data_IF_117923920561
#
_entry.id   IF_117923920561
#
_cell.length_a   1.000
_cell.length_b   1.000
_cell.length_c   1.000
_cell.angle_alpha   90.00
_cell.angle_beta   90.00
_cell.angle_gamma   90.00
#
_symmetry.space_group_name_H-M   'P 1'
#
loop_
_entity.id
_entity.type
_entity.pdbx_description
1 polymer ?
#
# COMPACT_ATOMS: atom_id res chain seq x y z
N UNK A 1 -49.83 16.63 15.35
CA UNK A 1 -49.36 17.65 15.15
C UNK A 1 -47.94 18.30 15.66
N UNK A 2 -46.91 17.99 14.53
CA UNK A 2 -45.46 18.41 15.25
C UNK A 2 -45.16 19.66 15.16
N UNK A 3 -45.48 20.59 16.10
CA UNK A 3 -44.89 21.45 16.18
C UNK A 3 -43.69 21.46 16.96
N UNK A 4 -42.41 21.26 16.60
CA UNK A 4 -41.04 21.60 16.82
C UNK A 4 -40.05 21.02 15.78
N UNK A 5 -39.79 21.77 14.69
CA UNK A 5 -38.15 21.72 14.00
C UNK A 5 -37.13 21.51 14.59
N UNK A 6 -37.50 21.51 16.72
CA UNK A 6 -36.09 21.51 17.20
C UNK A 6 -35.47 19.87 17.59
N UNK A 7 -36.73 18.99 17.46
CA UNK A 7 -36.41 17.67 17.92
C UNK A 7 -36.23 16.77 17.01
N UNK A 8 -36.24 17.42 15.67
CA UNK A 8 -35.33 16.44 14.50
C UNK A 8 -34.38 16.89 14.30
N UNK A 9 -33.96 18.44 14.59
CA UNK A 9 -32.45 18.82 14.48
C UNK A 9 -31.40 18.45 15.92
N UNK A 10 -31.77 18.13 16.84
CA UNK A 10 -31.41 17.73 17.72
C UNK A 10 -30.99 16.35 17.88
N UNK A 11 -31.68 15.55 17.38
CA UNK A 11 -31.38 13.70 16.77
C UNK A 11 -30.75 13.67 15.94
N UNK A 12 -31.07 14.42 14.69
CA UNK A 12 -29.54 14.31 14.01
C UNK A 12 -28.61 14.75 14.24
N UNK A 13 -28.32 15.63 15.19
CA UNK A 13 -27.18 16.29 15.57
C UNK A 13 -26.55 14.94 16.66
N UNK A 14 -26.86 14.45 17.56
CA UNK A 14 -26.87 13.55 18.20
C UNK A 14 -25.98 11.64 17.69
N UNK A 15 -27.01 12.18 16.46
CA UNK A 15 -26.38 10.59 15.80
C UNK A 15 -25.02 11.29 14.89
N UNK A 16 -25.12 12.20 14.43
CA UNK A 16 -23.51 12.58 13.90
C UNK A 16 -22.46 12.89 15.05
N UNK A 17 -23.16 13.75 16.03
CA UNK A 17 -22.30 13.43 17.18
C UNK A 17 -21.46 12.03 17.69
N UNK A 18 -22.42 10.98 17.63
CA UNK A 18 -21.87 9.10 18.07
C UNK A 18 -21.04 8.80 16.86
N UNK A 19 -20.84 9.15 15.52
CA UNK A 19 -20.39 8.63 15.21
C UNK A 19 -19.00 9.45 14.47
N UNK A 20 -19.00 10.50 15.37
CA UNK A 20 -17.33 11.77 14.79
C UNK A 20 -16.23 10.71 15.98
N UNK A 21 -15.38 10.21 15.95
CA UNK A 21 -14.53 9.97 16.67
C UNK A 21 -12.97 10.86 16.30
N UNK A 22 -12.15 10.84 17.39
CA UNK A 22 -11.09 12.02 17.85
C UNK A 22 -9.48 11.31 17.37
N UNK A 23 -9.05 11.78 16.49
CA UNK A 23 -7.47 11.63 15.76
C UNK A 23 -6.25 12.42 16.21
N UNK A 24 -5.65 12.18 16.67
CA UNK A 24 -4.79 12.90 17.06
C UNK A 24 -3.37 12.42 16.03
N UNK A 25 -2.97 13.93 15.33
CA UNK A 25 -1.98 13.60 13.93
C UNK A 25 -0.26 14.16 14.59
N UNK A 26 -0.05 13.11 15.31
CA UNK A 26 2.21 13.33 15.25
C UNK A 26 2.10 13.89 14.48
N UNK A 27 2.06 14.14 13.37
CA UNK A 27 3.48 15.06 12.62
C UNK A 27 3.13 16.28 12.75
N UNK A 28 2.06 17.09 13.26
CA UNK A 28 2.05 18.84 13.42
C UNK A 28 1.02 18.75 15.15
N UNK A 29 1.06 17.87 15.74
CA UNK A 29 0.12 17.40 17.20
C UNK A 29 -0.81 18.72 16.54
N UNK A 30 -1.81 18.26 16.00
CA UNK A 30 -3.30 18.45 15.62
C UNK A 30 -4.10 17.46 16.02
N UNK A 31 -5.44 17.91 16.18
CA UNK A 31 -6.33 16.68 16.52
C UNK A 31 -7.18 17.13 15.58
N UNK A 32 -8.40 16.21 15.23
CA UNK A 32 -8.97 15.74 13.98
C UNK A 32 -10.42 15.38 14.28
N UNK A 33 -11.39 15.60 14.04
CA UNK A 33 -12.63 14.92 14.38
C UNK A 33 -13.14 14.59 13.12
N UNK A 34 -13.03 13.20 13.12
CA UNK A 34 -13.84 12.34 11.54
C UNK A 34 -14.85 11.61 12.04
N UNK A 35 -15.27 11.30 10.73
CA UNK A 35 -16.71 10.07 10.85
C UNK A 35 -15.76 8.38 11.26
N UNK A 36 -16.11 8.17 11.66
CA UNK A 36 -15.85 6.43 12.04
C UNK A 36 -16.05 5.31 10.54
N UNK A 37 -14.99 5.11 10.22
CA UNK A 37 -14.52 4.59 8.66
C UNK A 37 -13.90 5.27 7.77
N UNK A 38 -13.53 6.35 8.50
CA UNK A 38 -12.77 7.47 7.24
C UNK A 38 -11.34 7.13 7.02
N UNK A 39 -10.73 7.07 5.84
CA UNK A 39 -9.66 5.96 5.42
C UNK A 39 -8.29 7.02 5.37
N UNK A 40 -7.32 7.12 6.01
CA UNK A 40 -5.90 7.59 6.29
C UNK A 40 -5.86 7.87 5.07
N UNK A 41 -5.96 7.83 3.95
CA UNK A 41 -5.44 8.55 2.57
C UNK A 41 -6.67 9.83 2.41
N UNK A 42 -8.01 10.09 3.28
CA UNK A 42 -8.67 10.85 3.33
C UNK A 42 -8.65 12.10 4.75
N UNK A 43 -8.16 11.39 5.65
CA UNK A 43 -7.28 11.89 6.53
C UNK A 43 -6.11 13.11 6.23
N UNK A 44 -5.32 12.57 5.26
CA UNK A 44 -4.21 13.09 4.50
C UNK A 44 -4.77 14.94 3.83
N UNK A 45 -5.88 14.47 3.29
CA UNK A 45 -6.41 15.50 2.34
C UNK A 45 -7.27 16.63 3.77
N UNK A 46 -7.30 16.38 4.68
CA UNK A 46 -7.40 17.34 6.00
C UNK A 46 -6.31 18.15 6.33
N UNK A 47 -5.02 17.28 6.20
CA UNK A 47 -3.74 18.46 6.81
C UNK A 47 -3.14 19.21 5.60
N UNK A 48 -2.44 20.09 6.16
CA UNK A 48 -1.67 20.65 5.30
C UNK A 48 -1.03 19.83 4.15
N UNK A 49 -0.56 20.78 3.28
CA UNK A 49 0.14 20.23 1.77
C UNK A 49 2.06 19.39 2.50
N UNK A 50 2.38 18.39 1.91
CA UNK A 50 3.28 17.78 2.31
C UNK A 50 4.50 18.33 1.15
N UNK A 51 5.54 18.41 0.90
CA UNK A 51 6.53 18.43 -0.12
C UNK A 51 6.64 16.97 -1.08
N UNK A 52 6.72 16.22 0.15
CA UNK A 52 6.69 14.46 -0.28
C UNK A 52 5.07 13.96 -0.08
N UNK A 53 4.87 12.90 -0.79
CA UNK A 53 3.40 12.14 -0.55
C UNK A 53 3.67 11.49 0.55
N UNK A 54 2.79 11.67 1.70
CA UNK A 54 2.86 9.84 2.59
C UNK A 54 2.52 8.78 1.76
N UNK A 55 3.33 7.69 2.31
CA UNK A 55 3.20 6.38 1.86
C UNK A 55 2.49 5.17 2.70
N UNK A 56 2.50 5.62 4.07
CA UNK A 56 1.64 4.93 4.91
C UNK A 56 1.55 5.50 6.36
N UNK A 57 1.11 5.17 7.16
CA UNK A 57 0.82 5.72 8.55
C UNK A 57 0.96 4.71 9.73
N UNK A 58 1.47 4.85 11.02
CA UNK A 58 1.66 4.18 11.66
C UNK A 58 0.37 4.87 12.25
N UNK A 59 -0.58 3.90 13.31
CA UNK A 59 -1.87 4.12 13.56
C UNK A 59 -1.57 3.31 15.18
N UNK A 60 -1.29 4.07 16.13
CA UNK A 60 -1.16 3.54 17.57
C UNK A 60 -0.14 2.08 17.25
N UNK A 61 1.40 2.79 16.78
CA UNK A 61 2.11 2.36 16.71
C UNK A 61 2.39 0.95 16.00
N UNK A 62 1.71 0.75 14.68
CA UNK A 62 0.91 -0.42 13.68
C UNK A 62 1.59 0.77 12.45
N UNK A 63 2.12 -0.07 11.74
CA UNK A 63 1.67 0.50 10.64
C UNK A 63 1.21 0.17 9.23
N UNK A 64 0.04 0.92 8.99
CA UNK A 64 -1.00 0.73 8.11
C UNK A 64 -1.01 1.14 6.69
N UNK A 65 -1.71 0.92 5.84
CA UNK A 65 -1.28 1.01 4.42
C UNK A 65 -2.61 2.61 4.39
N UNK A 66 -2.82 3.70 3.39
CA UNK A 66 -3.40 4.87 3.61
C UNK A 66 -5.02 4.19 3.14
N UNK A 67 -5.57 3.23 2.73
CA UNK A 67 -6.90 3.04 2.33
C UNK A 67 -7.71 1.76 4.32
N UNK A 68 -6.72 1.66 4.76
CA UNK A 68 -6.93 1.80 6.45
C UNK A 68 -7.91 2.58 6.62
N UNK A 69 -9.26 1.82 7.27
CA UNK A 69 -9.42 2.34 7.96
C UNK A 69 -10.21 2.84 9.45
N UNK A 70 -10.33 3.39 9.68
CA UNK A 70 -10.53 3.94 11.53
C UNK A 70 -11.66 4.29 11.88
N UNK A 71 -11.92 3.46 13.15
CA UNK A 71 -13.16 2.85 13.98
C UNK A 71 -13.39 3.24 15.49
N UNK A 72 -11.96 3.63 15.50
CA UNK A 72 -12.00 4.14 17.19
C UNK A 72 -10.73 5.35 17.10
N UNK A 73 -10.90 6.07 18.54
CA UNK A 73 -9.85 6.96 18.56
C UNK A 73 -8.46 6.45 18.58
N UNK A 74 -7.26 6.88 17.38
CA UNK A 74 -6.30 6.55 17.65
C UNK A 74 -4.91 7.93 17.54
N UNK A 75 -3.99 7.75 17.54
CA UNK A 75 -2.67 8.42 17.21
C UNK A 75 -2.39 8.15 16.05
N UNK A 76 -2.26 9.32 15.31
CA UNK A 76 -2.03 8.59 13.43
C UNK A 76 -0.35 9.58 13.49
N UNK A 77 0.75 8.75 12.77
CA UNK A 77 1.87 9.17 12.59
C UNK A 77 2.01 8.43 10.58
N UNK A 78 2.19 9.85 10.35
CA UNK A 78 2.39 10.03 8.63
C UNK A 78 3.52 9.33 8.53
N UNK A 79 3.87 9.02 7.28
CA UNK A 79 5.37 8.68 6.75
C UNK A 79 5.36 8.70 5.39
N UNK A 80 6.61 9.26 4.94
CA UNK A 80 7.04 9.37 3.78
C UNK A 80 8.35 8.60 3.86
N UNK A 81 9.02 8.72 2.21
CA UNK A 81 10.08 8.41 1.99
C UNK A 81 11.05 9.10 2.54
N UNK A 82 10.95 9.84 3.26
CA UNK A 82 12.67 10.19 4.18
C UNK A 82 12.44 9.19 5.71
N UNK A 83 11.57 8.86 5.94
CA UNK A 83 11.54 7.54 7.17
C UNK A 83 12.28 6.51 6.76
N UNK A 84 12.74 5.94 7.57
CA UNK A 84 13.27 4.33 6.83
C UNK A 84 11.84 3.41 7.04
N UNK A 85 10.69 3.35 7.45
CA UNK A 85 9.82 2.07 7.15
C UNK A 85 9.23 2.97 6.02
N UNK A 86 9.00 4.19 5.85
CA UNK A 86 8.59 4.71 4.48
C UNK A 86 9.44 3.98 3.08
N UNK A 87 10.53 4.12 3.09
CA UNK A 87 11.79 3.49 2.22
C UNK A 87 11.31 1.66 2.04
N UNK A 88 10.95 1.27 2.92
CA UNK A 88 10.61 -0.50 2.85
C UNK A 88 8.94 -0.40 1.92
N UNK A 89 8.35 0.70 2.50
CA UNK A 89 7.06 0.20 1.70
C UNK A 89 7.13 0.49 0.42
N UNK A 90 8.33 2.03 -0.23
CA UNK A 90 8.15 2.17 -1.56
C UNK A 90 8.97 1.35 -2.42
N UNK A 91 10.08 0.49 -1.54
CA UNK A 91 10.67 -0.49 -2.23
C UNK A 91 10.13 -1.65 -2.45
N UNK A 92 9.09 -2.11 -1.51
CA UNK A 92 8.17 -3.50 -2.07
C UNK A 92 7.37 -3.07 -3.03
N UNK A 93 6.92 -1.94 -3.26
CA UNK A 93 5.83 -1.56 -4.61
C UNK A 93 6.84 -1.31 -5.86
N UNK A 94 8.61 -0.82 -5.77
CA UNK A 94 9.08 -0.85 -6.81
C UNK A 94 9.51 -2.30 -6.79
N UNK A 95 9.27 -3.70 -5.95
CA UNK A 95 10.14 -4.94 -6.34
C UNK A 95 8.50 -5.46 -7.15
N UNK A 96 7.56 -5.18 -6.42
CA UNK A 96 6.36 -5.95 -7.34
C UNK A 96 6.34 -5.23 -8.71
N UNK A 97 6.51 -4.19 -8.82
CA UNK A 97 6.24 -3.27 -10.31
C UNK A 97 7.21 -4.43 -11.40
N UNK A 98 8.79 -4.18 -10.69
CA UNK A 98 9.59 -4.88 -11.61
C UNK A 98 9.31 -6.56 -11.71
N UNK A 99 8.90 -7.54 -10.58
CA UNK A 99 8.33 -8.54 -11.32
C UNK A 99 7.68 -8.44 -12.08
N UNK A 100 6.42 -7.46 -12.10
CA UNK A 100 5.09 -7.42 -13.39
C UNK A 100 6.04 -7.24 -14.70
N UNK A 101 6.78 -6.24 -14.46
CA UNK A 101 7.58 -5.67 -16.21
C UNK A 101 8.38 -6.79 -16.62
N UNK A 102 9.00 -7.79 -15.62
CA UNK A 102 10.28 -8.88 -15.89
C UNK A 102 9.42 -9.93 -16.50
N UNK A 103 8.07 -10.10 -15.98
CA UNK A 103 6.80 -11.73 -16.06
C UNK A 103 6.69 -11.01 -17.73
N UNK A 104 6.22 -9.89 -17.73
CA UNK A 104 5.41 -9.70 -19.44
C UNK A 104 6.65 -9.64 -19.93
N UNK A 105 7.81 -9.34 -20.24
CA UNK A 105 8.89 -9.10 -21.12
C UNK A 105 9.41 -10.68 -21.17
N UNK A 106 9.15 -11.43 -20.63
CA UNK A 106 10.08 -12.66 -20.22
C UNK A 106 9.44 -13.71 -19.62
N UNK A 107 8.10 -13.86 -20.40
CA UNK A 107 7.18 -15.01 -19.60
C UNK A 107 8.16 -16.05 -19.30
N UNK A 108 7.56 -16.82 -18.15
CA UNK A 108 7.97 -18.27 -18.14
C UNK A 108 9.41 -18.44 -17.14
N UNK A 109 9.95 -17.05 -17.66
CA UNK A 109 11.43 -16.66 -16.32
C UNK A 109 11.28 -16.64 -15.09
N UNK A 110 12.12 -17.43 -14.38
CA UNK A 110 11.97 -16.97 -13.12
C UNK A 110 12.62 -15.72 -12.16
N UNK A 111 11.90 -14.51 -12.20
CA UNK A 111 12.97 -13.51 -11.38
C UNK A 111 13.09 -13.76 -9.75
N UNK A 112 14.38 -13.11 -9.51
CA UNK A 112 14.38 -13.20 -8.02
C UNK A 112 15.70 -11.62 -7.50
N UNK A 113 15.36 -11.65 -6.29
CA UNK A 113 16.11 -10.63 -5.46
C UNK A 113 16.65 -11.36 -4.66
N UNK A 114 17.77 -12.07 -4.43
CA UNK A 114 18.91 -12.74 -3.85
C UNK A 114 18.94 -11.75 -2.21
N UNK A 115 19.59 -10.96 -2.71
CA UNK A 115 20.64 -10.02 -2.04
C UNK A 115 20.31 -8.37 -2.62
N UNK A 116 20.81 -7.80 -1.27
CA UNK A 116 21.42 -6.03 -1.20
C UNK A 116 22.79 -6.31 -1.53
N UNK A 117 22.93 -5.27 -2.64
CA UNK A 117 24.43 -4.30 -3.17
C UNK A 117 24.71 -3.26 -2.58
N UNK A 118 25.19 -3.01 -1.41
CA UNK A 118 25.44 -1.28 -1.82
C UNK A 118 24.16 -0.90 -0.90
N UNK A 119 23.57 0.27 -2.21
CA UNK A 119 22.48 1.33 -1.97
C UNK A 119 21.24 0.33 -2.66
N UNK A 120 21.61 -0.59 -3.95
CA UNK A 120 20.76 -1.49 -4.84
C UNK A 120 20.60 -2.72 -3.78
N UNK A 121 19.61 -3.64 -5.30
CA UNK A 121 19.42 -4.82 -4.91
C UNK A 121 20.26 -5.72 -6.18
N UNK A 122 20.61 -6.94 -6.17
CA UNK A 122 20.99 -8.00 -6.98
C UNK A 122 19.69 -8.28 -7.39
N UNK A 123 19.57 -8.54 -9.16
CA UNK A 123 18.60 -9.06 -9.49
C UNK A 123 18.83 -10.27 -10.65
N UNK A 124 17.93 -11.40 -10.23
CA UNK A 124 18.29 -12.39 -11.33
C UNK A 124 17.20 -12.64 -12.26
N UNK A 125 17.15 -13.11 -13.66
CA UNK A 125 16.64 -13.66 -14.43
C UNK A 125 16.82 -14.85 -14.99
N UNK A 126 16.28 -16.23 -14.71
CA UNK A 126 16.43 -17.20 -15.26
C UNK A 126 16.98 -17.59 -16.46
N UNK A 127 18.16 -17.66 -16.96
CA UNK A 127 18.54 -18.19 -18.03
C UNK A 127 19.17 -16.59 -18.77
N UNK A 128 19.18 -15.98 -17.83
CA UNK A 128 20.11 -14.31 -19.01
C UNK A 128 21.09 -14.13 -17.15
N UNK A 129 22.18 -14.55 -17.72
CA UNK A 129 23.27 -14.52 -17.09
C UNK A 129 23.77 -12.64 -16.75
N UNK A 130 23.59 -12.01 -18.67
CA UNK A 130 23.57 -10.19 -18.20
C UNK A 130 23.33 -10.08 -19.05
N UNK A 131 22.32 -8.67 -18.77
CA UNK A 131 21.45 -7.72 -19.41
C UNK A 131 22.68 -7.02 -20.19
N UNK A 132 22.27 -6.64 -21.39
CA UNK A 132 22.18 -5.57 -22.29
C UNK A 132 21.49 -3.87 -21.26
N UNK A 133 22.15 -3.19 -21.59
CA UNK A 133 21.61 -1.49 -21.59
C UNK A 133 20.55 -1.37 -22.58
N UNK A 134 20.51 -2.31 -23.33
CA UNK A 134 18.73 -1.84 -24.28
C UNK A 134 17.80 -2.83 -23.09
N UNK A 135 18.14 -4.33 -22.74
CA UNK A 135 17.85 -4.72 -21.94
C UNK A 135 16.26 -4.24 -20.81
N UNK A 136 17.56 -3.47 -20.01
CA UNK A 136 17.72 -2.84 -18.89
C UNK A 136 16.56 -1.72 -19.37
N UNK A 137 16.77 -1.27 -20.35
CA UNK A 137 16.04 -0.31 -20.33
C UNK A 137 14.58 -0.06 -20.84
N UNK A 138 13.92 -1.34 -21.72
CA UNK A 138 13.04 -1.97 -22.01
C UNK A 138 12.52 -2.14 -20.49
N UNK A 139 13.35 -2.95 -19.58
CA UNK A 139 12.44 -3.36 -18.05
C UNK A 139 11.90 -1.88 -17.80
N UNK A 140 12.80 -0.86 -17.79
CA UNK A 140 12.68 0.42 -16.93
C UNK A 140 11.28 0.87 -17.85
N UNK A 141 11.27 1.29 -19.07
CA UNK A 141 10.48 1.93 -20.07
C UNK A 141 8.99 1.18 -19.57
N UNK A 142 8.64 -0.14 -19.38
CA UNK A 142 7.78 -1.08 -18.92
C UNK A 142 7.28 -0.85 -17.15
N UNK A 143 8.33 -0.47 -16.61
CA UNK A 143 7.67 0.38 -15.46
C UNK A 143 7.30 1.38 -15.13
N UNK A 144 7.80 2.11 -16.20
CA UNK A 144 7.00 3.38 -16.16
C UNK A 144 5.91 3.54 -16.77
N UNK A 145 5.15 2.35 -17.87
CA UNK A 145 4.05 2.27 -18.49
C UNK A 145 3.10 2.02 -17.26
N UNK A 146 3.84 1.07 -16.40
CA UNK A 146 2.36 0.64 -15.35
C UNK A 146 2.60 1.84 -14.29
N UNK A 147 3.44 2.41 -14.02
CA UNK A 147 3.27 3.94 -13.25
C UNK A 147 1.92 4.80 -14.20
N UNK A 148 2.57 4.95 -15.45
CA UNK A 148 1.53 5.72 -16.20
C UNK A 148 -0.05 5.54 -16.29
N UNK A 149 -0.03 3.97 -15.98
CA UNK A 149 -1.52 3.54 -16.36
C UNK A 149 -1.95 3.16 -14.67
N UNK A 150 -1.48 4.07 -14.00
CA UNK A 150 -2.19 3.90 -12.46
C UNK A 150 -2.49 3.03 -12.02
N UNK A 151 -1.55 1.50 -12.19
CA UNK A 151 -2.44 0.39 -11.97
C UNK A 151 -2.59 0.22 -10.41
N UNK A 152 -4.35 -0.13 -9.83
CA UNK A 152 -4.11 -0.13 -8.71
C UNK A 152 -3.61 -1.48 -8.16
N UNK A 153 -2.85 -1.27 -7.02
CA UNK A 153 -2.16 -2.55 -5.95
C UNK A 153 -3.66 -2.85 -5.20
N UNK A 154 -3.73 -4.22 -5.56
CA UNK A 154 -4.71 -4.48 -4.44
C UNK A 154 -4.18 -5.49 -3.59
N UNK A 155 -5.16 -5.58 -2.55
CA UNK A 155 -4.22 -6.92 -1.44
C UNK A 155 -5.50 -7.84 -1.32
N UNK A 156 -5.70 -9.59 -1.44
CA UNK A 156 -6.75 -10.11 -0.95
C UNK A 156 -6.18 -11.05 0.10
N UNK A 157 -6.79 -11.43 0.90
CA UNK A 157 -6.54 -13.16 1.67
C UNK A 157 -7.50 -13.46 1.60
N UNK A 158 -6.79 -14.61 1.03
CA UNK A 158 -7.14 -15.91 0.85
C UNK A 158 -6.76 -17.09 1.35
N UNK A 159 -7.46 -18.57 1.37
CA UNK A 159 -6.68 -19.33 2.10
C UNK A 159 -5.73 -19.83 0.66
N UNK A 160 -4.87 -21.03 1.72
CA UNK A 160 -3.64 -20.90 1.25
C UNK A 160 -3.52 -22.01 0.10
N UNK A 161 -4.35 -23.15 -0.14
CA UNK A 161 -4.87 -23.47 -0.96
C UNK A 161 -5.20 -23.12 -2.39
N UNK A 162 -6.48 -22.13 -2.03
CA UNK A 162 -6.95 -20.82 -3.26
C UNK A 162 -5.32 -20.17 -3.95
N UNK A 163 -4.15 -19.85 -2.86
CA UNK A 163 -3.25 -19.11 -3.15
C UNK A 163 -2.28 -20.12 -4.33
N UNK A 164 -2.33 -21.46 -3.73
CA UNK A 164 -1.41 -22.46 -4.17
C UNK A 164 -1.84 -22.53 -5.71
N UNK A 165 -3.30 -22.63 -5.70
CA UNK A 165 -4.23 -23.10 -6.88
C UNK A 165 -3.19 -22.02 -8.20
N UNK A 166 -3.97 -20.47 -7.62
CA UNK A 166 -3.33 -19.58 -8.45
C UNK A 166 -1.90 -18.93 -8.92
N UNK A 167 -0.89 -19.69 -7.72
CA UNK A 167 0.75 -19.21 -8.52
C UNK A 167 1.17 -20.56 -8.91
N UNK A 168 0.14 -21.91 -9.12
CA UNK A 168 0.50 -22.75 -9.87
C UNK A 168 -0.07 -22.38 -11.70
N UNK A 169 -1.21 -22.07 -11.75
CA UNK A 169 -1.59 -21.45 -13.05
C UNK A 169 -0.71 -20.29 -13.49
N UNK A 170 0.07 -19.59 -13.16
CA UNK A 170 0.82 -18.50 -13.25
C UNK A 170 2.01 -19.00 -12.94
N UNK A 171 2.93 -20.39 -12.88
CA UNK A 171 3.84 -20.91 -13.12
C UNK A 171 4.81 -20.44 -12.18
N UNK A 172 4.40 -19.93 -10.59
CA UNK A 172 5.02 -19.92 -9.45
C UNK A 172 5.14 -20.85 -9.03
N UNK A 173 5.93 -21.67 -9.37
CA UNK A 173 6.08 -23.09 -8.93
C UNK A 173 7.14 -22.94 -7.21
N UNK A 174 8.03 -22.22 -7.60
CA UNK A 174 8.66 -21.95 -6.04
C UNK A 174 8.23 -20.41 -5.05
N UNK A 175 6.78 -20.12 -5.12
CA UNK A 175 6.25 -19.50 -4.45
C UNK A 175 5.18 -20.81 -3.75
N UNK A 176 4.98 -21.93 -4.46
CA UNK A 176 3.60 -23.14 -4.26
C UNK A 176 4.80 -23.88 -3.08
N UNK A 177 6.21 -24.16 -3.44
CA UNK A 177 7.06 -24.88 -2.66
C UNK A 177 7.05 -24.15 -1.24
N UNK A 178 7.24 -22.47 -1.25
CA UNK A 178 7.34 -21.98 0.09
C UNK A 178 6.18 -21.94 0.51
N UNK A 179 4.95 -21.96 0.56
CA UNK A 179 3.67 -22.33 0.88
C UNK A 179 3.70 -23.69 2.08
N UNK A 180 4.29 -24.87 1.29
CA UNK A 180 4.29 -26.59 1.36
C UNK A 180 5.72 -26.09 2.72
N UNK A 181 6.32 -25.27 3.08
CA UNK A 181 7.19 -25.19 3.85
C UNK A 181 6.65 -24.51 5.50
N UNK A 182 6.03 -23.97 5.61
CA UNK A 182 4.86 -22.64 6.65
C UNK A 182 3.84 -23.42 6.76
#
# INVERSE_FOLDING_TARGET
ICNNGCICINHIKSEIMNNLIKIICENNQSTLMVEMGTSLEDIIKMLPGTELPYLAAYVNNNIKELDYKIFEPVSVRFINITHFEGIRVYQRTLFMMLQKAVHALYPGKRFRIPHSVSKGFYCEIEGIEEMSVEEVKKVKDRMEDLVRQNIPVGRQKVLSEEAKEVYTRLGFYDKVALMDTR
#
